data_IF_933813728038
#
_entry.id   IF_933813728038
#
_cell.length_a   1.000
_cell.length_b   1.000
_cell.length_c   1.000
_cell.angle_alpha   90.00
_cell.angle_beta   90.00
_cell.angle_gamma   90.00
#
_symmetry.space_group_name_H-M   'P 1'
#
loop_
_entity.id
_entity.type
_entity.pdbx_description
1 polymer ?
#
# COMPACT_ATOMS: atom_id res chain seq x y z
N UNK A 1 -9.57 4.10 -41.50
CA UNK A 1 -8.37 3.77 -40.58
C UNK A 1 -8.70 4.69 -39.52
N UNK A 2 -10.22 4.78 -38.91
CA UNK A 2 -10.18 5.74 -37.51
C UNK A 2 -11.17 4.79 -36.74
N UNK A 3 -11.54 3.80 -36.68
CA UNK A 3 -11.34 2.78 -35.70
C UNK A 3 -10.31 1.98 -35.02
N UNK A 4 -9.31 2.09 -35.33
CA UNK A 4 -7.72 1.33 -34.29
C UNK A 4 -7.99 2.78 -33.60
N UNK A 5 -8.03 4.11 -33.65
CA UNK A 5 -7.72 5.49 -32.70
C UNK A 5 -8.85 5.10 -31.40
N UNK A 6 -10.22 4.62 -31.72
CA UNK A 6 -11.37 4.46 -30.36
C UNK A 6 -10.93 3.54 -29.63
N UNK A 7 -10.33 2.09 -30.12
CA UNK A 7 -10.16 1.22 -29.19
C UNK A 7 -8.86 1.11 -28.10
N UNK A 8 -8.03 2.19 -28.69
CA UNK A 8 -6.78 2.39 -28.14
C UNK A 8 -6.59 3.18 -26.63
N UNK A 9 -7.90 4.66 -26.40
CA UNK A 9 -8.74 5.36 -25.71
C UNK A 9 -9.33 4.44 -24.63
N UNK A 10 -9.63 3.35 -25.22
CA UNK A 10 -10.58 2.72 -24.30
C UNK A 10 -9.81 1.81 -23.41
N UNK A 11 -8.63 1.34 -24.26
CA UNK A 11 -7.75 0.66 -23.15
C UNK A 11 -6.78 1.47 -21.68
N UNK A 12 -6.33 2.58 -22.52
CA UNK A 12 -6.19 3.72 -21.41
C UNK A 12 -6.72 3.69 -20.19
N UNK A 13 -8.53 3.36 -20.06
CA UNK A 13 -9.13 2.73 -18.65
C UNK A 13 -8.92 1.45 -18.60
N UNK A 14 -7.87 1.40 -17.66
CA UNK A 14 -7.78 0.47 -16.54
C UNK A 14 -9.16 0.71 -15.57
N UNK A 15 -9.65 -0.27 -15.40
CA UNK A 15 -11.38 -0.28 -15.30
C UNK A 15 -10.74 0.66 -13.48
N UNK A 16 -11.38 1.23 -12.84
CA UNK A 16 -11.10 1.45 -11.24
C UNK A 16 -12.09 0.54 -10.92
N UNK A 17 -12.62 -0.13 -11.52
CA UNK A 17 -13.74 -1.16 -10.69
C UNK A 17 -12.78 -2.65 -10.61
N UNK A 18 -11.94 -2.79 -11.67
CA UNK A 18 -11.19 -4.30 -11.56
C UNK A 18 -10.19 -3.65 -10.32
N UNK A 19 -9.42 -2.70 -10.01
CA UNK A 19 -8.69 -1.93 -9.04
C UNK A 19 -9.10 -2.29 -7.89
N UNK A 20 -10.59 -2.04 -7.60
CA UNK A 20 -11.27 -1.79 -6.28
C UNK A 20 -11.75 -3.44 -5.85
N UNK A 21 -12.02 -4.31 -7.09
CA UNK A 21 -11.93 -5.46 -6.39
C UNK A 21 -10.68 -6.57 -6.33
N UNK A 22 -9.58 -6.17 -6.50
CA UNK A 22 -8.15 -6.72 -6.18
C UNK A 22 -7.89 -6.41 -4.88
N UNK A 23 -7.65 -4.89 -4.36
CA UNK A 23 -7.83 -4.54 -3.37
C UNK A 23 -8.84 -4.61 -2.70
N UNK A 24 -9.94 -5.20 -2.73
CA UNK A 24 -10.51 -5.78 -1.81
C UNK A 24 -10.61 -7.19 -0.95
N UNK A 25 -10.09 -7.86 -1.96
CA UNK A 25 -9.81 -9.52 -1.64
C UNK A 25 -8.18 -10.01 -1.03
N UNK A 26 -7.96 -8.59 -0.82
CA UNK A 26 -6.66 -8.21 -0.78
C UNK A 26 -6.49 -8.21 1.07
N UNK A 27 -7.62 -6.85 1.08
CA UNK A 27 -8.08 -6.49 2.70
C UNK A 27 -8.57 -7.84 3.41
N UNK A 28 -9.43 -8.88 2.54
CA UNK A 28 -10.16 -9.79 2.82
C UNK A 28 -9.21 -10.73 3.20
N UNK A 29 -7.93 -11.47 3.12
CA UNK A 29 -7.00 -12.53 3.14
C UNK A 29 -6.28 -11.50 4.76
N UNK A 30 -5.40 -10.05 4.23
CA UNK A 30 -4.92 -9.35 5.57
C UNK A 30 -6.28 -9.43 7.19
N UNK A 31 -7.34 -9.09 6.61
CA UNK A 31 -8.25 -9.40 7.81
C UNK A 31 -7.95 -10.70 8.53
N UNK A 32 -8.16 -11.92 7.57
CA UNK A 32 -8.22 -13.37 7.95
C UNK A 32 -6.98 -13.92 8.85
N UNK A 33 -5.58 -12.80 8.04
CA UNK A 33 -4.22 -13.27 8.63
C UNK A 33 -4.43 -12.91 9.97
N UNK A 34 -4.04 -11.36 10.34
CA UNK A 34 -3.96 -10.61 10.39
C UNK A 34 -4.78 -9.80 12.02
N UNK A 35 -6.17 -10.07 11.77
CA UNK A 35 -7.19 -9.68 12.40
C UNK A 35 -7.41 -10.45 14.00
N UNK A 36 -7.46 -11.35 13.82
CA UNK A 36 -7.00 -12.30 15.31
C UNK A 36 -6.05 -12.32 16.08
N UNK A 37 -4.50 -11.65 15.87
CA UNK A 37 -3.65 -11.04 16.52
C UNK A 37 -3.97 -9.28 17.41
N UNK A 38 -4.68 -8.47 15.81
CA UNK A 38 -5.08 -7.74 17.13
C UNK A 38 -6.53 -7.85 17.99
N UNK A 39 -6.73 -8.49 17.76
CA UNK A 39 -7.93 -8.88 18.56
C UNK A 39 -7.08 -9.55 20.55
N UNK A 40 -6.49 -10.10 20.17
CA UNK A 40 -5.51 -11.04 21.25
C UNK A 40 -4.57 -9.94 21.99
N UNK A 41 -4.08 -8.63 20.89
CA UNK A 41 -3.36 -7.50 21.58
C UNK A 41 -4.67 -6.23 22.60
N UNK A 42 -6.36 -7.04 22.32
CA UNK A 42 -7.34 -6.25 22.92
C UNK A 42 -7.98 -5.03 22.13
N UNK A 43 -7.91 -4.66 20.95
CA UNK A 43 -8.42 -4.35 20.01
C UNK A 43 -9.89 -4.83 19.73
N UNK A 44 -11.01 -4.03 19.81
CA UNK A 44 -11.92 -4.25 19.67
C UNK A 44 -12.28 -4.36 18.10
N UNK A 45 -13.09 -6.03 17.63
CA UNK A 45 -13.18 -6.29 16.32
C UNK A 45 -13.38 -5.21 15.66
N UNK A 46 -13.60 -4.89 14.21
CA UNK A 46 -14.28 -3.96 13.04
C UNK A 46 -13.76 -2.51 13.79
N UNK A 47 -13.29 -2.26 14.28
CA UNK A 47 -12.94 -0.53 15.26
C UNK A 47 -11.89 -0.42 14.32
N UNK A 48 -11.45 1.28 13.96
CA UNK A 48 -10.48 1.98 13.53
C UNK A 48 -9.43 1.88 14.09
N UNK A 49 -9.10 1.22 15.52
CA UNK A 49 -7.45 1.18 15.98
C UNK A 49 -7.70 -0.50 15.87
N UNK A 50 -7.98 -1.20 15.48
CA UNK A 50 -8.47 -2.77 14.80
C UNK A 50 -7.61 -2.42 13.41
N UNK A 51 -8.49 -1.56 13.00
CA UNK A 51 -7.83 -1.44 11.68
C UNK A 51 -6.36 -1.41 11.41
N UNK A 52 -6.23 0.24 11.88
CA UNK A 52 -5.08 0.45 11.85
C UNK A 52 -3.71 -0.57 12.19
N UNK A 53 -4.45 -1.41 13.61
CA UNK A 53 -2.71 -2.32 13.76
C UNK A 53 -2.97 -3.83 13.13
N UNK A 54 -4.21 -3.95 12.03
CA UNK A 54 -3.90 -5.31 10.93
C UNK A 54 -3.46 -4.19 10.16
N UNK A 55 -3.50 -3.10 9.42
CA UNK A 55 -2.53 -2.48 8.59
C UNK A 55 -1.28 -2.39 8.99
N UNK A 56 -0.39 -2.06 10.28
CA UNK A 56 0.77 -1.98 10.11
C UNK A 56 1.22 -3.55 10.62
N UNK A 57 0.48 -4.29 11.16
CA UNK A 57 1.39 -5.45 10.96
C UNK A 57 1.47 -6.80 9.67
N UNK A 58 0.55 -6.15 9.09
CA UNK A 58 0.43 -6.27 7.69
C UNK A 58 1.62 -5.86 6.90
N UNK A 59 1.75 -4.70 6.79
CA UNK A 59 2.95 -3.97 6.38
C UNK A 59 4.23 -4.06 6.92
N UNK A 60 4.60 -4.36 8.33
CA UNK A 60 5.54 -4.87 8.55
C UNK A 60 5.89 -5.99 8.42
N UNK A 61 5.07 -7.17 8.28
CA UNK A 61 5.34 -8.79 7.55
C UNK A 61 5.53 -8.37 6.10
N UNK A 62 4.96 -7.38 5.65
CA UNK A 62 5.41 -7.64 4.22
C UNK A 62 6.75 -6.72 3.72
N UNK A 63 7.20 -5.74 4.61
CA UNK A 63 8.62 -5.45 4.89
C UNK A 63 9.32 -6.26 5.47
N UNK A 64 9.00 -7.29 6.12
CA UNK A 64 10.05 -8.16 6.52
C UNK A 64 10.20 -9.59 5.44
N UNK A 65 9.35 -9.62 4.89
CA UNK A 65 9.05 -10.83 3.44
C UNK A 65 10.09 -10.46 2.34
N UNK A 66 9.99 -9.23 1.87
CA UNK A 66 9.88 -8.74 0.94
C UNK A 66 11.09 -7.45 1.04
N UNK A 67 11.21 -7.22 2.04
CA UNK A 67 12.39 -6.22 2.24
C UNK A 67 13.56 -6.93 2.34
N UNK A 68 14.00 -7.31 1.30
CA UNK A 68 15.54 -8.13 1.06
C UNK A 68 16.34 -6.34 1.64
N UNK A 69 17.25 -6.57 2.00
CA UNK A 69 18.63 -5.67 2.49
C UNK A 69 18.86 -5.18 0.98
N UNK A 70 18.50 -4.10 0.27
CA UNK A 70 19.19 -3.28 -0.41
C UNK A 70 20.35 -3.01 0.27
N UNK A 71 21.44 -3.21 1.27
CA UNK A 71 22.73 -3.14 0.80
C UNK A 71 23.33 -2.34 -0.27
N UNK A 72 22.85 -1.92 -1.03
CA UNK A 72 23.10 -1.11 -2.11
C UNK A 72 22.65 0.02 -2.59
N UNK A 73 24.29 1.29 -1.83
CA UNK A 73 24.07 2.57 -1.55
C UNK A 73 23.22 3.22 -0.44
N UNK A 74 24.30 3.13 0.45
CA UNK A 74 24.72 3.88 1.08
C UNK A 74 23.82 5.26 1.43
N UNK A 75 23.29 5.18 3.03
CA UNK A 75 23.20 5.87 3.74
C UNK A 75 21.74 7.48 4.01
N UNK A 76 21.18 6.97 4.09
CA UNK A 76 19.94 8.23 4.36
C UNK A 76 18.39 7.48 5.05
N UNK A 77 19.13 7.06 6.43
CA UNK A 77 18.28 7.46 7.56
C UNK A 77 17.83 8.33 7.79
N UNK A 78 16.68 9.04 7.55
CA UNK A 78 15.95 9.58 8.96
C UNK A 78 14.10 9.78 8.24
N UNK A 79 13.62 9.25 8.81
CA UNK A 79 12.39 9.88 8.97
C UNK A 79 11.91 11.02 9.04
N UNK A 80 10.82 12.06 8.31
CA UNK A 80 10.45 12.39 8.39
C UNK A 80 9.12 12.87 7.08
N UNK A 81 7.62 12.84 7.31
CA UNK A 81 6.58 13.32 8.23
C UNK A 81 7.52 14.86 7.81
N UNK A 82 6.79 15.23 6.80
CA UNK A 82 7.06 16.59 6.43
C UNK A 82 7.09 16.80 5.10
N UNK A 83 6.16 17.89 4.41
CA UNK A 83 5.81 18.58 3.16
C UNK A 83 6.79 19.33 3.41
N UNK A 84 8.02 19.64 1.90
CA UNK A 84 9.12 20.39 2.70
C UNK A 84 10.20 20.19 1.31
N UNK A 85 9.01 21.03 0.31
CA UNK A 85 9.74 21.83 -0.94
C UNK A 85 10.58 21.14 -1.77
N UNK A 86 9.53 21.00 -2.85
CA UNK A 86 10.13 20.91 -4.33
C UNK A 86 11.02 21.88 -5.16
N UNK A 87 12.10 22.83 -4.48
CA UNK A 87 12.45 23.91 -4.27
C UNK A 87 13.28 24.30 -3.20
N UNK A 88 14.71 23.53 -3.61
CA UNK A 88 15.84 23.72 -3.12
C UNK A 88 17.15 23.80 -4.17
N UNK A 89 18.27 24.44 -3.84
CA UNK A 89 18.46 25.77 -4.64
C UNK A 89 19.69 25.16 -5.50
N UNK A 90 19.87 25.95 -6.90
CA UNK A 90 21.03 25.93 -7.59
C UNK A 90 21.36 24.71 -8.17
N UNK A 91 20.73 24.33 -9.34
CA UNK A 91 21.18 23.66 -10.58
C UNK A 91 20.37 22.94 -11.80
#
# INVERSE_FOLDING_TARGET
>A
MFLVAGALLLASCTTPQERSAKMQREMDRIIVEYGPACVRLGYQANSDPWRNCVLQLSTKDDISRYGAPTHVYGGFGRSHWGGGGLWGPYW
#
